data_IF_757624358198
#
_entry.id   IF_757624358198
#
_cell.length_a   1.000
_cell.length_b   1.000
_cell.length_c   1.000
_cell.angle_alpha   90.00
_cell.angle_beta   90.00
_cell.angle_gamma   90.00
#
_symmetry.space_group_name_H-M   'P 1'
#
loop_
_entity.id
_entity.type
_entity.pdbx_description
1 polymer ?
#
# COMPACT_ATOMS: atom_id res chain seq x y z
N UNK A 1 33.36 -27.76 19.29
CA UNK A 1 33.33 -26.40 19.20
C UNK A 1 33.22 -26.03 17.85
N UNK A 2 33.24 -25.90 16.61
CA UNK A 2 33.12 -25.66 15.35
C UNK A 2 31.83 -25.61 14.81
N UNK A 3 31.16 -27.04 15.45
CA UNK A 3 29.63 -27.43 14.90
C UNK A 3 29.09 -25.86 15.20
N UNK A 4 29.06 -25.80 16.14
CA UNK A 4 27.57 -24.91 16.28
C UNK A 4 28.02 -23.24 16.21
N UNK A 5 29.26 -23.39 15.89
CA UNK A 5 30.02 -21.64 15.46
C UNK A 5 29.38 -21.54 13.67
N UNK A 6 29.26 -22.62 13.06
CA UNK A 6 28.90 -22.97 11.17
C UNK A 6 27.36 -22.75 11.77
N UNK A 7 27.18 -23.40 12.65
CA UNK A 7 25.10 -23.36 12.40
C UNK A 7 24.72 -22.03 12.67
N UNK A 8 25.47 -20.80 13.74
CA UNK A 8 25.09 -20.46 14.13
C UNK A 8 25.55 -18.83 13.06
N UNK A 9 26.40 -19.30 11.84
CA UNK A 9 26.66 -18.23 11.10
C UNK A 9 25.44 -18.45 9.73
N UNK A 10 25.30 -20.03 9.77
CA UNK A 10 24.16 -20.21 8.47
C UNK A 10 22.95 -19.37 8.92
N UNK A 11 22.30 -19.50 10.20
CA UNK A 11 20.95 -19.25 10.45
C UNK A 11 21.24 -17.50 10.95
N UNK A 12 22.21 -16.70 11.14
CA UNK A 12 22.41 -15.47 10.86
C UNK A 12 22.19 -14.76 9.40
N UNK A 13 22.74 -15.73 8.18
CA UNK A 13 22.58 -15.27 7.23
C UNK A 13 21.00 -15.77 6.36
N UNK A 14 20.36 -17.17 6.86
CA UNK A 14 19.34 -17.11 6.43
C UNK A 14 18.35 -16.21 7.48
N UNK A 15 18.45 -15.54 8.39
CA UNK A 15 17.33 -14.55 9.27
C UNK A 15 17.46 -13.24 8.25
N UNK A 16 19.01 -12.94 8.18
CA UNK A 16 19.19 -11.67 7.15
C UNK A 16 18.18 -11.66 5.51
N UNK A 17 18.45 -12.82 5.38
CA UNK A 17 18.00 -12.79 3.91
C UNK A 17 16.76 -13.02 3.87
N UNK A 18 15.76 -13.72 4.81
CA UNK A 18 14.33 -13.60 5.11
C UNK A 18 13.96 -12.41 5.64
N UNK A 19 14.32 -11.36 6.14
CA UNK A 19 14.04 -10.48 7.04
C UNK A 19 13.98 -9.71 5.50
N UNK A 20 15.16 -9.15 4.25
CA UNK A 20 15.39 -8.53 3.00
C UNK A 20 14.51 -8.94 2.50
N UNK A 21 13.75 -10.28 2.45
CA UNK A 21 12.43 -10.41 1.51
C UNK A 21 11.63 -10.22 1.54
N UNK A 22 11.03 -9.81 2.87
CA UNK A 22 10.47 -9.41 3.59
C UNK A 22 9.95 -7.83 3.78
N UNK A 23 10.96 -6.71 3.90
CA UNK A 23 10.99 -5.39 3.78
C UNK A 23 11.03 -5.46 2.28
N UNK A 24 11.41 -5.73 0.94
CA UNK A 24 11.14 -6.12 -0.40
C UNK A 24 10.06 -5.87 -0.70
N UNK A 25 9.35 -6.89 -0.18
CA UNK A 25 7.92 -7.36 -0.31
C UNK A 25 7.18 -6.20 -0.12
N UNK A 26 7.24 -5.71 1.30
CA UNK A 26 6.80 -4.57 2.29
C UNK A 26 6.55 -3.85 1.48
N UNK A 27 7.83 -2.57 0.62
CA UNK A 27 7.93 -1.65 -0.07
C UNK A 27 7.11 -1.61 -1.55
N UNK A 28 7.31 -3.11 -1.87
CA UNK A 28 6.56 -2.97 -3.36
C UNK A 28 5.00 -2.98 -3.38
N UNK A 29 4.79 -3.77 -2.18
CA UNK A 29 2.53 -3.69 -1.49
C UNK A 29 2.82 -2.64 -1.56
N UNK A 30 3.24 -1.39 -0.56
CA UNK A 30 3.39 -0.03 -0.37
C UNK A 30 2.90 0.57 -1.45
N UNK A 31 3.66 0.58 -2.55
CA UNK A 31 3.54 1.56 -3.93
C UNK A 31 2.37 0.90 -4.92
N UNK A 32 2.11 -0.62 -4.96
CA UNK A 32 0.95 -1.13 -5.53
C UNK A 32 -0.08 -0.78 -4.11
N UNK A 33 -0.37 -0.12 -3.53
CA UNK A 33 -1.75 -0.19 -2.51
C UNK A 33 -1.83 1.40 -2.65
N UNK A 34 -1.01 2.45 -2.85
CA UNK A 34 -0.92 3.88 -3.38
C UNK A 34 -1.30 3.76 -4.80
N UNK A 35 -0.75 2.64 -5.84
CA UNK A 35 -1.48 2.88 -7.36
C UNK A 35 -3.01 2.35 -7.51
N UNK A 36 -3.32 0.99 -5.94
CA UNK A 36 -4.67 0.67 -6.17
C UNK A 36 -5.88 1.88 -5.89
N UNK A 37 -5.24 2.19 -4.64
CA UNK A 37 -6.89 3.80 -4.42
C UNK A 37 -6.30 4.63 -6.11
N UNK A 38 -5.38 5.14 -6.32
CA UNK A 38 -5.36 6.29 -7.36
C UNK A 38 -6.69 5.30 -8.29
N UNK A 39 -6.40 4.00 -8.46
CA UNK A 39 -7.32 3.76 -9.34
C UNK A 39 -8.45 3.52 -9.00
N UNK A 40 -8.77 3.63 -7.50
CA UNK A 40 -10.18 3.32 -6.93
C UNK A 40 -10.57 4.78 -7.50
N UNK A 41 -9.84 5.84 -6.82
CA UNK A 41 -10.58 7.10 -7.29
C UNK A 41 -10.70 7.92 -8.60
N UNK A 42 -9.70 7.05 -9.88
CA UNK A 42 -9.92 7.26 -10.99
C UNK A 42 -11.53 7.10 -11.30
N UNK A 43 -12.00 5.69 -10.81
CA UNK A 43 -12.61 5.28 -11.48
C UNK A 43 -14.07 5.89 -10.50
N UNK A 44 -14.03 5.86 -9.26
CA UNK A 44 -15.04 6.38 -8.71
C UNK A 44 -15.26 7.92 -9.46
N UNK A 45 -14.32 8.87 -9.89
CA UNK A 45 -14.60 9.63 -10.58
C UNK A 45 -15.49 9.70 -11.81
N UNK A 46 -14.96 8.63 -12.93
CA UNK A 46 -15.52 8.10 -14.48
C UNK A 46 -17.19 7.83 -13.80
N UNK A 47 -17.60 7.10 -12.88
CA UNK A 47 -18.50 6.69 -12.32
C UNK A 47 -19.54 7.97 -11.94
N UNK A 48 -18.62 9.17 -11.17
CA UNK A 48 -19.47 10.41 -10.72
C UNK A 48 -19.96 11.23 -11.70
N UNK A 49 -19.32 11.46 -12.94
CA UNK A 49 -19.24 11.92 -14.12
C UNK A 49 -20.12 11.20 -14.91
N UNK A 50 -20.04 10.24 -15.39
CA UNK A 50 -21.33 8.93 -16.41
C UNK A 50 -22.61 8.57 -15.97
N UNK A 51 -22.52 8.34 -14.77
CA UNK A 51 -23.63 7.68 -14.05
C UNK A 51 -23.89 8.40 -12.55
N UNK A 52 -25.29 8.07 -12.56
CA UNK A 52 -26.03 8.26 -10.71
C UNK A 52 -26.31 7.17 -10.08
N UNK A 53 -25.30 6.29 -10.23
CA UNK A 53 -25.33 5.13 -9.43
C UNK A 53 -24.65 5.33 -7.88
N UNK A 54 -25.52 4.32 -7.00
CA UNK A 54 -24.89 4.57 -5.62
C UNK A 54 -23.60 4.13 -5.59
N UNK A 55 -22.84 4.79 -4.84
CA UNK A 55 -21.16 4.15 -4.35
C UNK A 55 -20.76 3.28 -4.15
N UNK A 56 -22.01 2.13 -2.92
CA UNK A 56 -21.85 0.37 -2.80
C UNK A 56 -22.07 -0.03 -3.84
N UNK A 57 -22.90 0.38 -5.16
CA UNK A 57 -23.26 -0.19 -6.41
C UNK A 57 -21.79 -0.50 -7.38
N UNK A 58 -21.66 0.57 -6.97
CA UNK A 58 -19.77 0.81 -7.81
C UNK A 58 -19.09 -0.33 -7.02
N UNK A 59 -18.66 0.12 -6.17
CA UNK A 59 -17.31 -1.00 -5.24
C UNK A 59 -18.14 -2.47 -5.24
N UNK A 60 -18.94 -2.96 -5.35
CA UNK A 60 -19.66 -4.42 -5.71
C UNK A 60 -19.38 -4.72 -7.13
N UNK A 61 -19.53 -3.42 -8.33
CA UNK A 61 -19.06 -3.82 -9.62
C UNK A 61 -16.97 -3.69 -9.76
N UNK A 62 -16.70 -3.27 -8.92
CA UNK A 62 -15.45 -2.93 -9.12
C UNK A 62 -14.68 -3.58 -9.39
N UNK A 63 -13.61 -4.05 -10.10
CA UNK A 63 -12.82 -4.95 -10.90
C UNK A 63 -11.83 -5.47 -9.15
N UNK A 64 -12.44 -6.76 -9.10
CA UNK A 64 -11.72 -7.52 -7.38
C UNK A 64 -10.01 -6.80 -7.46
N UNK A 65 -9.55 -6.78 -8.65
CA UNK A 65 -8.17 -6.81 -8.76
C UNK A 65 -7.37 -5.33 -8.01
N UNK A 66 -8.55 -4.45 -8.62
CA UNK A 66 -8.43 -3.27 -7.77
C UNK A 66 -8.68 -2.97 -6.17
N UNK A 67 -9.52 -3.90 -5.85
CA UNK A 67 -9.47 -3.59 -4.37
C UNK A 67 -8.63 -5.13 -3.90
N UNK A 68 -8.09 -5.38 -4.51
CA UNK A 68 -7.04 -6.48 -4.02
C UNK A 68 -5.94 -5.59 -3.68
N UNK A 69 -5.63 -5.06 -4.95
CA UNK A 69 -4.20 -3.80 -4.37
C UNK A 69 -4.41 -2.77 -3.80
N UNK A 70 -5.29 -2.13 -3.49
CA UNK A 70 -5.33 -1.86 -2.28
C UNK A 70 -5.79 -2.16 -0.38
N UNK A 71 -5.40 -3.35 -0.75
CA UNK A 71 -4.96 -4.29 0.63
C UNK A 71 -6.64 -4.81 1.16
N UNK A 72 -7.54 -5.28 0.67
CA UNK A 72 -8.67 -5.84 1.01
C UNK A 72 -8.24 -7.49 0.85
N UNK A 73 -8.77 -8.01 1.51
CA UNK A 73 -8.16 -9.51 1.23
C UNK A 73 -9.95 -10.31 1.01
N UNK A 74 -9.83 -11.15 0.16
CA UNK A 74 -10.89 -11.87 -0.49
C UNK A 74 -11.82 -12.02 0.22
N UNK A 75 -13.12 -11.59 -0.08
CA UNK A 75 -14.61 -12.24 0.59
C UNK A 75 -15.38 -11.45 1.65
N UNK A 76 -14.65 -9.66 1.47
CA UNK A 76 -15.26 -8.70 1.70
C UNK A 76 -16.76 -8.22 1.45
N UNK A 77 -17.74 -8.09 2.38
CA UNK A 77 -18.80 -7.26 1.44
C UNK A 77 -18.66 -5.90 1.61
N UNK A 78 -18.20 -5.12 0.97
CA UNK A 78 -18.05 -3.85 1.01
C UNK A 78 -19.25 -2.82 0.13
N UNK A 79 -19.66 -2.26 1.58
CA UNK A 79 -21.00 -1.46 0.86
C UNK A 79 -20.31 0.12 0.97
N UNK A 80 -19.45 0.43 1.33
CA UNK A 80 -18.75 1.83 2.09
C UNK A 80 -17.47 2.18 1.55
N UNK A 81 -17.33 3.23 1.39
CA UNK A 81 -15.80 3.39 1.49
C UNK A 81 -14.72 3.74 3.14
N UNK A 82 -15.36 4.19 3.82
CA UNK A 82 -15.07 3.96 5.52
C UNK A 82 -14.78 2.95 5.57
N UNK A 83 -15.55 1.81 5.34
CA UNK A 83 -15.21 -0.08 5.55
C UNK A 83 -14.40 -0.12 4.97
N UNK A 84 -14.10 0.21 3.44
CA UNK A 84 -12.69 -0.21 2.89
C UNK A 84 -11.10 -0.20 3.24
N UNK A 85 -11.70 1.58 4.11
CA UNK A 85 -10.46 2.19 4.45
C UNK A 85 -9.77 1.35 5.68
N UNK A 86 -10.93 0.92 6.76
CA UNK A 86 -11.03 0.19 7.75
C UNK A 86 -10.64 -1.05 7.87
N UNK A 87 -11.01 -1.99 6.86
CA UNK A 87 -10.29 -3.15 6.53
C UNK A 87 -9.19 -3.37 5.76
N UNK A 88 -8.89 -2.25 5.43
CA UNK A 88 -7.45 -2.76 4.78
C UNK A 88 -6.25 -1.85 5.64
N UNK A 89 -5.53 -2.42 5.50
CA UNK A 89 -4.23 -2.45 6.35
C UNK A 89 -3.13 -1.49 5.50
N UNK A 90 -3.48 0.28 6.11
CA UNK A 90 -2.65 1.08 5.34
C UNK A 90 -1.35 1.02 5.10
N UNK A 91 -0.31 1.00 4.34
CA UNK A 91 0.83 1.26 4.13
C UNK A 91 0.98 2.51 4.01
N UNK A 92 0.23 3.17 3.59
CA UNK A 92 0.47 4.92 2.81
C UNK A 92 1.07 5.44 4.12
N UNK A 93 1.66 6.52 3.59
CA UNK A 93 2.19 7.88 4.65
C UNK A 93 0.80 8.71 5.24
N UNK A 94 1.45 9.10 6.51
CA UNK A 94 0.08 9.25 7.79
C UNK A 94 -0.91 10.56 6.56
N UNK A 95 -0.17 11.19 6.04
CA UNK A 95 -0.87 12.68 5.62
C UNK A 95 -1.91 11.94 4.34
N UNK A 96 -1.71 11.30 3.89
CA UNK A 96 -2.45 10.28 2.50
C UNK A 96 -3.58 9.67 3.03
N UNK A 97 -2.79 8.79 4.20
CA UNK A 97 -3.93 8.02 4.61
C UNK A 97 -5.55 9.04 5.47
N UNK A 98 -4.91 10.29 5.99
CA UNK A 98 -6.01 11.44 6.20
C UNK A 98 -6.57 11.46 5.06
N UNK A 99 -5.87 11.70 4.18
CA UNK A 99 -6.74 12.85 3.15
C UNK A 99 -7.62 11.13 2.03
N UNK A 100 -7.36 9.67 2.41
CA UNK A 100 -8.21 9.00 2.01
C UNK A 100 -9.63 8.86 2.79
N UNK A 101 -9.27 8.95 4.35
CA UNK A 101 -10.49 9.11 5.33
C UNK A 101 -11.08 10.47 5.06
N UNK A 102 -10.47 11.51 5.13
CA UNK A 102 -11.59 12.70 4.76
C UNK A 102 -12.35 12.91 3.16
N UNK A 103 -11.65 11.97 2.48
CA UNK A 103 -12.33 12.04 0.85
C UNK A 103 -13.58 10.92 0.83
N UNK A 104 -13.41 9.54 1.73
CA UNK A 104 -14.24 8.52 2.38
C UNK A 104 -15.64 9.15 2.98
N UNK A 105 -15.48 10.30 4.14
CA UNK A 105 -16.26 10.88 4.84
C UNK A 105 -17.38 11.82 3.76
N UNK A 106 -16.74 12.60 2.76
CA UNK A 106 -17.01 13.58 2.47
C UNK A 106 -17.80 13.17 1.01
N UNK A 107 -17.08 11.81 0.37
CA UNK A 107 -18.63 11.03 -0.63
C UNK A 107 -19.72 10.79 -0.53
N UNK A 108 -20.73 11.03 -1.08
CA UNK A 108 -22.03 11.13 -1.08
C UNK A 108 -22.82 12.52 -0.39
N UNK A 109 -22.01 13.10 0.33
CA UNK A 109 -22.40 13.97 0.76
C UNK A 109 -22.78 15.26 0.21
N UNK A 110 -22.06 15.98 -1.38
CA UNK A 110 -22.47 16.86 -1.37
C UNK A 110 -22.52 16.83 -3.00
N UNK A 111 -22.91 18.01 -3.22
CA UNK A 111 -23.35 18.12 -5.02
C UNK A 111 -22.40 17.26 -6.18
N UNK A 112 -22.80 17.00 -7.25
CA UNK A 112 -21.95 16.55 -8.32
C UNK A 112 -20.69 17.05 -8.55
N UNK A 113 -20.75 18.47 -8.21
CA UNK A 113 -19.21 19.23 -9.08
C UNK A 113 -18.20 19.05 -7.74
N UNK A 114 -18.62 19.02 -6.77
CA UNK A 114 -18.20 19.27 -5.38
C UNK A 114 -17.15 18.02 -5.22
N UNK A 115 -18.34 16.63 -5.27
CA UNK A 115 -17.58 15.35 -5.17
C UNK A 115 -16.60 15.30 -6.09
N UNK A 116 -16.94 15.71 -7.46
CA UNK A 116 -15.90 16.03 -8.76
C UNK A 116 -14.57 16.51 -8.42
N UNK A 117 -14.46 17.41 -7.80
CA UNK A 117 -13.31 18.23 -7.20
C UNK A 117 -12.87 17.75 -5.97
N UNK A 118 -13.46 16.78 -5.56
CA UNK A 118 -12.65 16.19 -4.14
C UNK A 118 -12.01 14.77 -5.09
N UNK A 119 -12.89 14.30 -5.89
CA UNK A 119 -11.88 12.91 -6.48
C UNK A 119 -10.81 13.76 -7.18
N UNK A 120 -10.92 14.53 -7.99
CA UNK A 120 -9.58 15.49 -8.94
C UNK A 120 -8.37 15.52 -7.50
N UNK A 121 -8.92 16.05 -6.52
CA UNK A 121 -8.07 16.83 -5.63
C UNK A 121 -6.89 15.37 -5.21
N UNK A 122 -7.98 14.32 -4.37
CA UNK A 122 -7.78 13.45 -3.83
C UNK A 122 -6.92 12.52 -5.05
N UNK A 123 -7.38 12.55 -6.40
CA UNK A 123 -6.14 11.92 -7.60
C UNK A 123 -5.06 12.79 -7.18
N UNK A 124 -5.18 14.24 -7.52
CA UNK A 124 -3.69 14.63 -7.91
C UNK A 124 -2.97 14.56 -6.46
N UNK A 125 -3.08 14.40 -5.75
CA UNK A 125 -2.25 14.38 -4.60
C UNK A 125 -1.81 12.48 -4.56
N UNK A 126 -2.68 11.37 -4.36
CA UNK A 126 -2.30 9.91 -4.71
C UNK A 126 -1.59 9.95 -5.80
N UNK A 127 -1.59 10.40 -6.68
CA UNK A 127 -0.26 10.62 -8.00
C UNK A 127 0.77 11.31 -7.37
N UNK A 128 0.98 12.13 -7.03
CA UNK A 128 2.17 12.85 -6.69
C UNK A 128 3.08 11.71 -5.24
N UNK A 129 2.20 10.83 -4.89
CA UNK A 129 2.55 10.27 -3.44
C UNK A 129 2.83 9.28 -4.41
N UNK A 130 2.75 8.26 -5.21
CA UNK A 130 2.66 7.33 -6.35
C UNK A 130 4.37 7.57 -6.89
N UNK A 131 4.41 8.75 -7.60
CA UNK A 131 5.64 9.01 -7.94
C UNK A 131 6.93 9.04 -6.98
N UNK A 132 6.63 10.28 -6.26
CA UNK A 132 7.79 9.47 -4.87
C UNK A 132 8.19 8.30 -4.28
N UNK A 133 6.74 7.34 -4.41
CA UNK A 133 6.88 6.18 -4.08
C UNK A 133 7.75 5.19 -5.14
N UNK A 134 7.67 5.90 -6.60
CA UNK A 134 8.16 4.77 -7.68
C UNK A 134 9.59 5.10 -7.59
N UNK A 135 9.84 6.70 -7.34
CA UNK A 135 11.54 7.14 -7.44
C UNK A 135 12.05 6.78 -6.22
N UNK A 136 11.65 6.39 -4.99
CA UNK A 136 12.19 5.85 -4.01
C UNK A 136 12.52 4.56 -3.89
N UNK A 137 11.41 3.86 -4.61
CA UNK A 137 11.94 2.59 -5.03
C UNK A 137 13.11 1.52 -5.19
N UNK A 138 13.43 1.90 -6.03
CA UNK A 138 15.30 1.36 -6.54
C UNK A 138 16.09 1.70 -5.11
N UNK A 139 15.60 2.87 -4.56
CA UNK A 139 16.58 3.08 -3.49
C UNK A 139 16.13 2.53 -1.96
N UNK A 140 14.64 2.38 -2.18
CA UNK A 140 14.41 1.43 -0.54
C UNK A 140 14.69 0.29 -0.67
N UNK A 141 14.90 -0.46 -2.01
CA UNK A 141 14.93 -1.71 -2.07
C UNK A 141 16.07 -2.28 -2.16
N UNK A 142 17.09 -1.49 -2.64
CA UNK A 142 18.48 -1.68 -2.12
C UNK A 142 18.60 -1.52 -0.50
N UNK A 143 18.23 -0.56 0.21
CA UNK A 143 18.26 -0.31 1.05
C UNK A 143 17.65 -1.60 2.33
N UNK A 144 16.41 -2.33 1.83
CA UNK A 144 15.51 -3.59 1.97
C UNK A 144 16.74 -4.57 2.25
N UNK A 145 17.82 -4.92 1.25
CA UNK A 145 19.02 -5.62 1.06
C UNK A 145 19.73 -5.52 1.67
N UNK A 146 20.56 -4.46 1.96
CA UNK A 146 21.95 -4.00 2.39
C UNK A 146 21.76 -3.87 3.90
N UNK A 147 20.79 -3.54 4.86
CA UNK A 147 20.89 -3.28 5.89
C UNK A 147 20.35 -4.56 6.90
N UNK A 148 19.61 -5.65 6.51
CA UNK A 148 19.51 -6.49 6.98
C UNK A 148 21.10 -7.57 6.81
N UNK A 149 21.71 -7.34 5.58
CA UNK A 149 22.94 -8.25 5.24
C UNK A 149 23.72 -7.81 6.31
N UNK A 150 23.94 -6.71 6.53
CA UNK A 150 25.22 -5.66 7.02
C UNK A 150 25.19 -6.18 8.53
N UNK A 151 23.84 -6.14 8.86
CA UNK A 151 23.44 -6.39 10.51
C UNK A 151 24.00 -8.18 10.56
N UNK A 152 23.44 -8.83 9.60
CA UNK A 152 24.02 -10.34 9.70
C UNK A 152 25.34 -10.46 9.58
N UNK A 153 26.02 -9.81 8.71
CA UNK A 153 27.65 -10.13 8.50
C UNK A 153 28.36 -9.37 9.86
N UNK A 154 27.62 -8.54 10.80
CA UNK A 154 28.09 -7.67 12.05
C UNK A 154 27.70 -8.76 12.63
N UNK A 155 26.77 -9.61 13.17
CA UNK A 155 27.04 -10.55 14.06
C UNK A 155 27.44 -12.03 14.18
N UNK A 156 27.89 -11.80 12.90
CA UNK A 156 29.13 -13.35 12.22
C UNK A 156 29.78 -12.83 12.66
N UNK A 157 30.91 -11.69 12.45
CA UNK A 157 32.06 -10.66 12.91
C UNK A 157 31.94 -11.22 14.54
N UNK A 158 31.05 -11.25 15.12
CA UNK A 158 31.58 -11.27 16.72
C UNK A 158 30.99 -12.53 16.95
N UNK A 159 30.19 -13.39 16.34
CA UNK A 159 30.15 -14.94 17.00
C UNK A 159 31.89 -15.98 16.27
N UNK A 160 32.83 -14.99 15.60
CA UNK A 160 33.83 -15.57 15.38
C UNK A 160 34.74 -15.43 15.78
#
# INVERSE_FOLDING_TARGET
MGFYRWLGCFLLLLAGSGVSLVLFAYERRRCRQAEGFLALVSLLRSQIDCFSIPIGGILKKCDPRILRDCGLDDGEDLTDMPSLLSACHLLLPEEECALLADFARQLGGGYREEQLRSCSYCAERLTACCDRLRAELPKREKMAIVLPLSAAVLLILMLL
#
